data_IF_387205432697
#
_entry.id   IF_387205432697
#
_cell.length_a   1.000
_cell.length_b   1.000
_cell.length_c   1.000
_cell.angle_alpha   90.00
_cell.angle_beta   90.00
_cell.angle_gamma   90.00
#
_symmetry.space_group_name_H-M   'P 1'
#
loop_
_entity.id
_entity.type
_entity.pdbx_description
1 polymer ?
#
# COMPACT_ATOMS: atom_id res chain seq x y z
N UNK A 1 11.29 21.87 -17.85
CA UNK A 1 9.71 22.14 -17.21
C UNK A 1 9.33 20.74 -16.97
N UNK A 2 9.29 20.69 -15.68
CA UNK A 2 8.75 19.53 -15.13
C UNK A 2 7.10 19.48 -15.02
N UNK A 3 6.38 18.51 -15.99
CA UNK A 3 5.09 18.61 -16.24
C UNK A 3 4.55 17.89 -14.75
N UNK A 4 4.20 18.46 -13.81
CA UNK A 4 3.28 17.28 -12.97
C UNK A 4 2.14 16.37 -13.34
N UNK A 5 3.10 15.10 -13.26
CA UNK A 5 2.35 14.18 -13.56
C UNK A 5 0.72 13.93 -12.32
N UNK A 6 -0.63 14.43 -13.19
CA UNK A 6 -2.01 14.01 -12.54
C UNK A 6 -1.95 12.67 -12.21
N UNK A 7 -1.55 11.95 -11.34
CA UNK A 7 -2.30 10.78 -11.45
C UNK A 7 -3.97 11.06 -10.78
N UNK A 8 -5.39 10.98 -12.13
CA UNK A 8 -6.27 10.71 -11.68
C UNK A 8 -6.57 9.72 -11.02
N UNK A 9 -7.03 9.63 -9.60
CA UNK A 9 -7.58 8.74 -8.87
C UNK A 9 -8.75 8.86 -8.58
N UNK A 10 -9.17 7.48 -9.01
CA UNK A 10 -10.72 7.14 -9.29
C UNK A 10 -10.37 5.71 -7.78
N UNK A 11 -10.92 5.95 -7.06
CA UNK A 11 -10.74 5.39 -5.92
C UNK A 11 -11.64 3.66 -6.28
N UNK A 12 -10.76 2.81 -6.51
CA UNK A 12 -11.24 1.64 -6.75
C UNK A 12 -11.11 0.70 -5.86
N UNK A 13 -12.74 0.69 -5.44
CA UNK A 13 -13.12 -0.27 -4.20
C UNK A 13 -13.15 -1.31 -4.89
N UNK A 14 -12.49 -2.09 -4.56
CA UNK A 14 -11.58 -3.90 -4.87
C UNK A 14 -12.92 -4.83 -4.28
N UNK A 15 -13.86 -4.77 -4.79
CA UNK A 15 -14.49 -6.18 -4.61
C UNK A 15 -13.83 -7.51 -4.09
N UNK A 16 -13.68 -7.83 -3.16
CA UNK A 16 -13.51 -9.32 -2.79
C UNK A 16 -14.00 -9.96 -3.41
N UNK A 17 -13.59 -11.22 -4.37
CA UNK A 17 -13.89 -12.59 -4.83
C UNK A 17 -12.61 -12.93 -4.40
N UNK A 18 -13.12 -13.92 -3.45
CA UNK A 18 -11.65 -14.72 -3.08
C UNK A 18 -11.52 -15.72 -4.34
N UNK A 19 -10.45 -15.87 -5.18
CA UNK A 19 -9.99 -16.73 -6.12
C UNK A 19 -8.70 -16.82 -5.93
N UNK A 20 -8.56 -17.68 -4.97
CA UNK A 20 -6.87 -18.24 -5.18
C UNK A 20 -6.26 -19.03 -6.10
N UNK A 21 -5.74 -17.97 -7.19
CA UNK A 21 -4.91 -18.60 -8.47
C UNK A 21 -3.90 -18.90 -8.12
N UNK A 22 -3.33 -19.85 -7.12
CA UNK A 22 -2.05 -20.69 -7.44
C UNK A 22 -2.07 -20.83 -8.60
N UNK A 23 -0.38 -20.44 -9.00
CA UNK A 23 -0.23 -21.39 -10.36
C UNK A 23 -0.62 -22.76 -10.90
N UNK A 24 -1.43 -22.99 -11.05
CA UNK A 24 -1.90 -24.17 -12.13
C UNK A 24 -2.87 -24.21 -12.74
N UNK A 25 -3.22 -25.39 -13.77
CA UNK A 25 -3.92 -24.92 -14.99
C UNK A 25 -5.32 -25.78 -14.91
N UNK A 26 -6.16 -25.26 -15.54
CA UNK A 26 -7.71 -26.32 -15.77
C UNK A 26 -9.19 -25.86 -14.97
N UNK A 27 -9.93 -25.75 -16.24
CA UNK A 27 -11.68 -25.61 -16.47
C UNK A 27 -12.56 -25.04 -15.34
N UNK A 28 -13.49 -23.84 -16.30
CA UNK A 28 -14.37 -23.69 -15.49
C UNK A 28 -15.57 -24.02 -15.48
N UNK A 29 -16.47 -23.75 -14.39
CA UNK A 29 -18.02 -23.25 -14.55
C UNK A 29 -18.48 -22.27 -13.22
N UNK A 30 -19.42 -21.86 -13.92
CA UNK A 30 -20.27 -20.97 -12.91
C UNK A 30 -20.57 -20.79 -12.01
N UNK A 31 -21.74 -19.91 -11.12
CA UNK A 31 -22.44 -19.03 -11.48
C UNK A 31 -22.44 -17.84 -10.30
N UNK A 32 -23.62 -16.75 -10.76
CA UNK A 32 -23.59 -15.22 -10.31
C UNK A 32 -24.68 -15.14 -9.82
N UNK A 33 -25.08 -14.52 -8.57
CA UNK A 33 -25.71 -14.16 -7.43
C UNK A 33 -25.41 -12.66 -7.05
N UNK A 34 -26.45 -11.67 -7.16
CA UNK A 34 -25.92 -10.53 -6.39
C UNK A 34 -26.08 -9.99 -4.69
N UNK A 35 -25.82 -9.21 -4.20
CA UNK A 35 -25.50 -8.21 -3.02
C UNK A 35 -24.77 -7.22 -2.67
N UNK A 36 -25.45 -6.56 -1.87
CA UNK A 36 -24.93 -5.08 -1.93
C UNK A 36 -23.54 -5.12 -0.48
N UNK A 37 -23.15 -4.12 -0.83
CA UNK A 37 -21.69 -3.27 0.37
C UNK A 37 -22.78 -2.55 1.06
N UNK A 38 -22.39 -3.86 2.67
CA UNK A 38 -21.57 -2.73 3.66
C UNK A 38 -20.62 -3.16 4.49
N UNK A 39 -19.98 -1.52 4.86
CA UNK A 39 -18.65 -1.88 5.84
C UNK A 39 -18.98 -0.87 7.04
N UNK A 40 -18.85 -1.38 8.07
CA UNK A 40 -19.03 -0.87 9.19
C UNK A 40 -17.67 -1.53 10.00
N UNK A 41 -16.50 -1.16 10.25
CA UNK A 41 -15.65 -2.02 11.22
C UNK A 41 -15.95 -1.40 12.91
N UNK A 42 -16.03 -2.36 13.50
CA UNK A 42 -16.58 -2.06 14.94
C UNK A 42 -15.13 -2.17 15.57
N UNK A 43 -14.84 -0.99 16.40
CA UNK A 43 -13.30 -0.90 17.46
C UNK A 43 -13.62 -2.18 18.36
N UNK A 44 -12.94 -2.98 18.56
CA UNK A 44 -12.65 -3.92 19.66
C UNK A 44 -12.12 -3.63 21.44
N UNK A 45 -12.82 -3.27 22.09
CA UNK A 45 -12.29 -3.08 23.08
C UNK A 45 -11.57 -3.82 23.79
N UNK A 46 -10.24 -3.00 24.18
CA UNK A 46 -9.20 -4.13 25.18
C UNK A 46 -9.76 -4.33 26.28
N UNK A 47 -9.86 -5.71 26.45
CA UNK A 47 -9.98 -6.34 28.32
C UNK A 47 -8.62 -6.29 28.79
N UNK A 48 -8.57 -4.95 29.70
CA UNK A 48 -7.40 -5.43 30.72
C UNK A 48 -7.93 -6.94 31.80
N UNK A 49 -6.82 -7.58 32.00
CA UNK A 49 -6.94 -8.71 32.65
C UNK A 49 -6.42 -7.91 34.06
N UNK A 50 -7.33 -7.73 34.99
CA UNK A 50 -6.71 -8.21 36.73
C UNK A 50 -7.36 -9.39 37.13
N UNK A 51 -6.79 -9.78 38.04
CA UNK A 51 -7.22 -10.88 38.93
C UNK A 51 -7.92 -10.50 40.55
N UNK A 52 -8.55 -11.43 40.68
CA UNK A 52 -8.91 -12.01 42.48
C UNK A 52 -9.40 -10.97 43.40
N UNK A 53 -10.46 -10.87 43.52
CA UNK A 53 -10.78 -11.43 45.05
C UNK A 53 -12.41 -12.35 44.79
N UNK A 54 -12.76 -13.31 45.37
CA UNK A 54 -14.10 -13.62 45.55
C UNK A 54 -14.54 -13.01 46.92
N UNK A 55 -16.10 -13.06 46.71
CA UNK A 55 -17.04 -12.74 47.67
C UNK A 55 -18.63 -12.97 47.68
N UNK A 56 -19.21 -14.08 48.46
CA UNK A 56 -20.28 -14.39 47.46
C UNK A 56 -21.20 -14.13 47.92
N UNK A 57 -22.80 -13.70 47.02
CA UNK A 57 -23.74 -14.20 47.26
C UNK A 57 -25.24 -14.14 46.25
N UNK A 58 -25.96 -15.24 46.40
CA UNK A 58 -27.14 -16.23 45.79
C UNK A 58 -27.83 -14.89 45.82
N UNK A 59 -28.60 -14.99 44.23
CA UNK A 59 -30.14 -14.83 43.66
C UNK A 59 -31.25 -13.96 44.04
N UNK A 60 -31.75 -13.09 43.54
CA UNK A 60 -32.85 -14.39 42.68
C UNK A 60 -33.63 -13.36 41.68
N UNK A 61 -34.68 -13.67 40.76
CA UNK A 61 -36.03 -13.15 40.02
C UNK A 61 -36.32 -11.81 40.17
N UNK A 62 -37.00 -11.34 38.98
CA UNK A 62 -37.90 -10.81 38.48
C UNK A 62 -38.54 -10.17 39.54
N UNK A 63 -39.60 -9.24 38.91
CA UNK A 63 -40.68 -8.96 37.61
C UNK A 63 -40.99 -7.41 37.16
N UNK A 64 -41.33 -7.54 36.04
CA UNK A 64 -41.86 -6.30 35.50
C UNK A 64 -42.84 -5.82 36.32
N UNK A 65 -43.90 -4.27 36.10
CA UNK A 65 -45.02 -4.04 36.14
C UNK A 65 -44.97 -2.55 35.49
N UNK A 66 -45.77 -2.46 34.83
CA UNK A 66 -46.97 -1.16 33.88
C UNK A 66 -46.48 0.10 34.42
N UNK A 67 -46.65 0.81 34.04
CA UNK A 67 -47.46 2.09 32.91
C UNK A 67 -48.56 2.95 33.79
N UNK A 68 -49.25 4.28 33.28
CA UNK A 68 -49.55 5.23 34.19
C UNK A 68 -49.03 6.26 34.93
N UNK A 69 -48.95 8.06 35.03
CA UNK A 69 -49.94 8.50 33.81
C UNK A 69 -49.31 9.71 33.73
N UNK A 70 -50.21 10.84 33.42
CA UNK A 70 -50.28 12.16 32.78
C UNK A 70 -50.29 13.56 33.99
N UNK A 71 -49.21 14.61 34.03
CA UNK A 71 -50.00 15.91 34.50
C UNK A 71 -49.13 16.86 33.17
N UNK A 72 -50.23 17.94 32.82
CA UNK A 72 -49.56 18.73 31.92
C UNK A 72 -48.78 20.20 32.23
N UNK A 73 -48.20 20.90 31.61
CA UNK A 73 -47.57 22.26 31.00
C UNK A 73 -46.74 22.81 32.44
N UNK A 74 -45.67 23.18 32.19
CA UNK A 74 -45.13 24.56 31.79
C UNK A 74 -44.14 24.80 30.99
N UNK A 75 -44.10 25.88 30.21
CA UNK A 75 -43.15 26.55 29.37
C UNK A 75 -42.08 27.20 29.71
N UNK A 76 -40.88 26.84 28.94
CA UNK A 76 -40.07 28.20 28.53
C UNK A 76 -38.31 27.26 29.03
N UNK A 77 -38.01 27.67 27.16
CA UNK A 77 -36.38 27.71 27.36
C UNK A 77 -35.90 26.14 27.72
N UNK A 78 -34.74 25.71 26.91
CA UNK A 78 -33.64 26.32 25.85
C UNK A 78 -32.96 26.23 25.17
N UNK A 79 -32.42 26.85 23.97
CA UNK A 79 -32.34 25.96 22.51
C UNK A 79 -31.00 25.45 22.67
N UNK A 80 -29.99 24.86 23.67
CA UNK A 80 -29.12 24.67 23.82
C UNK A 80 -28.17 23.43 23.44
N UNK A 81 -29.05 22.50 23.07
CA UNK A 81 -28.27 21.33 23.24
C UNK A 81 -28.40 20.73 21.74
N UNK A 82 -29.45 21.23 20.54
CA UNK A 82 -28.85 21.09 19.35
C UNK A 82 -28.05 21.70 18.94
N UNK A 83 -27.30 22.47 19.39
CA UNK A 83 -25.82 23.40 18.92
C UNK A 83 -24.85 22.72 19.01
N UNK A 84 -24.51 21.79 20.57
CA UNK A 84 -23.78 20.98 20.79
C UNK A 84 -23.60 19.66 19.80
N UNK A 85 -24.84 19.14 19.39
CA UNK A 85 -24.53 17.79 18.56
C UNK A 85 -23.97 17.94 17.42
N UNK A 86 -24.83 19.27 16.77
CA UNK A 86 -24.24 19.33 15.63
C UNK A 86 -22.59 20.02 15.28
N UNK A 87 -22.11 20.49 16.39
CA UNK A 87 -20.99 21.02 16.60
C UNK A 87 -19.84 19.56 16.76
N UNK A 88 -20.26 19.13 17.05
CA UNK A 88 -19.36 17.43 18.03
C UNK A 88 -19.63 16.92 16.54
N UNK A 89 -20.68 16.44 16.20
CA UNK A 89 -20.86 15.76 14.07
C UNK A 89 -19.73 16.20 13.11
N UNK A 90 -19.63 18.10 13.64
CA UNK A 90 -19.15 18.75 12.44
C UNK A 90 -17.24 18.09 12.72
N UNK A 91 -17.34 18.34 13.69
CA UNK A 91 -15.54 18.48 14.72
C UNK A 91 -15.55 16.62 14.33
N UNK A 92 -16.13 15.55 14.00
CA UNK A 92 -15.59 14.89 14.01
C UNK A 92 -15.87 14.13 12.64
N UNK A 93 -16.86 14.77 11.48
CA UNK A 93 -16.44 14.70 10.21
C UNK A 93 -15.71 15.25 10.02
N UNK A 94 -14.70 16.40 10.50
CA UNK A 94 -13.88 17.01 10.30
C UNK A 94 -12.55 16.13 10.41
N UNK A 95 -12.36 15.86 11.55
CA UNK A 95 -11.64 14.61 11.81
C UNK A 95 -10.97 13.54 10.89
N UNK A 96 -12.52 13.01 10.30
CA UNK A 96 -12.51 12.05 9.07
C UNK A 96 -11.70 12.47 8.05
N UNK A 97 -11.85 13.61 7.62
CA UNK A 97 -11.65 14.08 6.41
C UNK A 97 -9.93 14.80 6.19
N UNK A 98 -9.96 15.34 7.56
CA UNK A 98 -8.32 15.66 7.80
C UNK A 98 -7.56 14.20 7.77
N UNK A 99 -7.75 13.21 8.25
CA UNK A 99 -7.26 11.54 8.28
C UNK A 99 -6.68 11.01 6.58
N UNK A 100 -8.40 11.11 6.50
CA UNK A 100 -8.10 10.50 4.52
C UNK A 100 -7.62 11.92 3.96
N UNK A 101 -7.52 12.80 4.04
CA UNK A 101 -6.36 13.48 3.30
C UNK A 101 -5.07 13.70 3.61
N UNK A 102 -4.43 13.54 4.93
CA UNK A 102 -2.88 12.88 5.16
C UNK A 102 -2.65 11.82 4.72
N UNK A 103 -3.65 10.66 4.76
CA UNK A 103 -2.96 9.57 4.17
C UNK A 103 -3.07 9.42 2.69
N UNK A 104 -3.97 10.35 1.81
CA UNK A 104 -3.58 10.44 0.46
C UNK A 104 -2.21 11.20 0.04
N UNK A 105 -1.93 12.96 1.14
CA UNK A 105 -0.51 13.39 0.59
C UNK A 105 0.62 12.71 1.08
N UNK A 106 0.27 11.51 2.33
CA UNK A 106 1.82 10.39 2.77
C UNK A 106 1.89 9.69 1.54
N UNK A 107 0.89 9.19 0.82
CA UNK A 107 1.04 8.24 -0.25
C UNK A 107 1.76 8.72 -1.48
N UNK A 108 0.79 10.29 -1.90
CA UNK A 108 1.75 11.00 -3.00
C UNK A 108 2.85 10.87 -2.71
N UNK A 109 2.92 11.57 -1.44
CA UNK A 109 4.45 12.19 -1.30
C UNK A 109 5.73 10.45 -1.62
N UNK A 110 5.08 9.29 -0.94
CA UNK A 110 5.31 7.97 -1.38
C UNK A 110 6.38 7.88 -3.26
N UNK A 111 4.93 8.10 -3.69
CA UNK A 111 4.92 7.69 -5.11
C UNK A 111 5.74 8.66 -5.63
N UNK A 112 5.87 10.32 -5.56
CA UNK A 112 6.50 11.20 -6.31
C UNK A 112 8.16 10.89 -6.27
N UNK A 113 8.39 10.35 -4.68
CA UNK A 113 9.68 10.20 -4.27
C UNK A 113 10.53 8.91 -4.61
N UNK A 114 9.73 7.91 -5.32
CA UNK A 114 9.89 6.59 -6.02
C UNK A 114 9.98 7.35 -7.40
N UNK A 115 8.61 8.32 -7.69
CA UNK A 115 9.28 8.49 -9.39
C UNK A 115 10.02 8.99 -9.25
N UNK A 116 10.88 10.45 -8.35
CA UNK A 116 12.04 10.80 -8.32
C UNK A 116 13.36 9.89 -8.82
N UNK A 117 12.95 8.84 -7.90
CA UNK A 117 14.46 7.67 -7.81
C UNK A 117 14.16 6.82 -9.24
N UNK A 118 13.36 6.67 -9.42
CA UNK A 118 13.49 5.84 -10.95
C UNK A 118 14.13 6.87 -12.27
N UNK A 119 13.23 7.86 -12.57
CA UNK A 119 14.00 9.25 -13.19
C UNK A 119 15.36 8.73 -13.09
N UNK A 120 16.19 9.02 -11.92
CA UNK A 120 17.14 8.95 -11.61
C UNK A 120 18.39 8.04 -11.86
N UNK A 121 17.60 6.68 -11.30
CA UNK A 121 18.55 5.38 -11.27
C UNK A 121 18.60 4.89 -12.80
N UNK A 122 17.33 5.23 -13.28
CA UNK A 122 17.44 4.36 -15.03
C UNK A 122 17.09 5.53 -15.99
N UNK A 123 17.58 6.67 -15.98
CA UNK A 123 18.25 7.30 -16.56
C UNK A 123 19.32 6.85 -18.08
N UNK A 124 19.97 5.97 -17.30
CA UNK A 124 21.42 5.41 -17.78
C UNK A 124 20.88 4.17 -19.00
N UNK A 125 19.90 3.75 -18.13
CA UNK A 125 19.73 2.11 -18.84
C UNK A 125 17.74 2.45 -19.96
N UNK A 126 17.52 3.43 -19.58
CA UNK A 126 16.46 3.02 -20.33
C UNK A 126 16.06 4.69 -21.27
N UNK A 127 15.38 4.01 -22.77
CA UNK A 127 15.52 5.77 -23.72
C UNK A 127 14.41 6.74 -22.70
N UNK A 128 14.61 7.95 -23.44
CA UNK A 128 14.00 8.85 -23.17
C UNK A 128 12.79 9.36 -23.04
N UNK A 129 12.06 8.37 -24.56
CA UNK A 129 10.76 8.58 -24.84
C UNK A 129 10.00 7.32 -24.31
N UNK A 130 10.46 6.13 -23.17
CA UNK A 130 9.96 5.37 -22.79
C UNK A 130 10.21 5.10 -21.24
N UNK A 131 10.56 6.65 -20.87
CA UNK A 131 10.53 6.67 -19.40
C UNK A 131 9.58 6.79 -18.76
N UNK A 132 8.55 7.67 -19.05
CA UNK A 132 6.84 7.46 -18.59
C UNK A 132 6.29 6.20 -18.55
N UNK A 133 6.29 5.41 -19.42
CA UNK A 133 6.09 4.09 -19.75
C UNK A 133 6.88 3.19 -18.03
N UNK A 134 8.15 2.86 -18.45
CA UNK A 134 8.98 2.33 -17.31
C UNK A 134 8.34 2.87 -15.68
N UNK A 135 8.51 3.99 -15.54
CA UNK A 135 7.72 4.88 -14.65
C UNK A 135 6.44 3.98 -13.84
N UNK A 136 5.96 4.37 -15.19
CA UNK A 136 4.37 4.10 -14.60
C UNK A 136 4.24 2.31 -14.30
N UNK A 137 4.82 1.65 -14.78
CA UNK A 137 4.61 0.29 -14.66
C UNK A 137 4.84 -0.47 -13.01
N UNK A 138 6.20 0.51 -12.94
CA UNK A 138 6.63 0.43 -11.71
C UNK A 138 6.06 1.37 -10.49
N UNK A 139 5.52 2.07 -10.58
CA UNK A 139 4.35 2.78 -9.98
C UNK A 139 3.17 2.05 -9.92
N UNK A 140 2.28 1.52 -10.68
CA UNK A 140 1.30 1.18 -10.66
C UNK A 140 1.56 -0.39 -9.37
N UNK A 141 2.83 -1.15 -9.50
CA UNK A 141 3.58 -2.09 -8.57
C UNK A 141 3.76 -1.32 -7.05
N UNK A 142 4.36 -0.07 -7.31
CA UNK A 142 4.13 0.71 -6.08
C UNK A 142 2.59 1.15 -5.27
N UNK A 143 1.67 1.40 -6.20
CA UNK A 143 -0.08 1.50 -5.40
C UNK A 143 -0.23 0.04 -5.04
N UNK A 144 -0.13 -1.42 -6.07
CA UNK A 144 -0.61 -2.96 -5.11
C UNK A 144 0.51 -3.60 -5.56
N UNK A 145 0.48 -4.28 -4.32
CA UNK A 145 2.09 -5.20 -4.50
C UNK A 145 1.40 -6.54 -4.96
N UNK A 146 -0.12 -6.79 -5.40
CA UNK A 146 -0.75 -7.79 -5.98
C UNK A 146 -0.14 -7.90 -8.03
N UNK A 147 0.17 -6.43 -8.07
CA UNK A 147 0.21 -5.94 -9.72
C UNK A 147 0.95 -6.70 -10.23
N UNK A 148 0.80 -7.42 -11.26
CA UNK A 148 1.74 -8.12 -12.24
C UNK A 148 1.94 -8.05 -13.95
N UNK A 149 2.92 -7.40 -14.05
CA UNK A 149 2.89 -6.89 -15.45
C UNK A 149 2.02 -7.88 -16.72
N UNK A 150 1.71 -7.79 -17.61
CA UNK A 150 1.22 -8.25 -18.59
C UNK A 150 2.56 -8.59 -19.97
N UNK A 151 3.31 -7.07 -19.78
CA UNK A 151 4.02 -7.41 -20.85
C UNK A 151 5.87 -7.11 -20.12
N UNK A 152 6.73 -8.36 -20.60
CA UNK A 152 7.73 -8.23 -20.19
C UNK A 152 8.73 -6.77 -20.98
N UNK A 153 9.61 -5.76 -19.79
CA UNK A 153 10.55 -4.91 -20.46
C UNK A 153 11.63 -5.71 -21.46
N UNK A 154 12.19 -5.15 -22.63
CA UNK A 154 13.38 -5.68 -23.59
C UNK A 154 14.10 -4.61 -23.95
N UNK A 155 13.23 -3.21 -24.10
CA UNK A 155 14.47 -1.78 -24.55
C UNK A 155 15.14 -1.54 -23.60
N UNK A 156 16.20 -1.73 -24.01
CA UNK A 156 17.48 -0.76 -22.72
C UNK A 156 18.20 -0.11 -23.82
N UNK A 157 18.92 1.14 -23.56
CA UNK A 157 20.14 1.24 -23.86
C UNK A 157 21.33 0.90 -23.51
N UNK A 158 21.40 0.60 -22.33
CA UNK A 158 22.77 -0.32 -22.05
C UNK A 158 22.14 -1.69 -20.72
N UNK A 159 23.37 -2.15 -20.54
CA UNK A 159 23.09 -3.85 -20.12
C UNK A 159 22.80 -3.74 -18.76
N UNK A 160 22.20 -4.32 -18.38
CA UNK A 160 21.43 -4.54 -17.03
C UNK A 160 21.71 -5.83 -16.68
N UNK A 161 22.01 -6.20 -15.64
CA UNK A 161 21.75 -7.78 -15.02
C UNK A 161 20.72 -8.25 -14.19
N UNK A 162 20.19 -9.46 -13.71
CA UNK A 162 19.41 -9.76 -13.05
C UNK A 162 19.08 -8.94 -11.15
N UNK A 163 20.99 -8.71 -10.68
CA UNK A 163 20.98 -7.71 -9.06
C UNK A 163 20.72 -6.62 -9.28
N UNK A 164 20.53 -5.96 -11.13
CA UNK A 164 20.68 -4.45 -10.62
C UNK A 164 18.87 -3.94 -10.51
N UNK A 165 17.61 -4.84 -11.78
CA UNK A 165 16.73 -4.85 -11.36
C UNK A 165 15.80 -5.59 -9.65
N UNK A 166 16.55 -6.53 -8.73
CA UNK A 166 16.31 -6.86 -7.88
C UNK A 166 16.77 -5.79 -6.67
N UNK A 167 18.11 -4.83 -6.73
CA UNK A 167 18.01 -4.16 -5.84
C UNK A 167 17.07 -2.62 -6.49
N UNK A 168 16.90 -2.52 -7.44
CA UNK A 168 15.84 -1.46 -8.15
C UNK A 168 14.49 -1.42 -6.89
N UNK A 169 14.25 -3.18 -7.29
CA UNK A 169 12.59 -3.47 -7.15
C UNK A 169 12.69 -3.61 -5.51
N UNK A 170 14.15 -3.85 -4.55
CA UNK A 170 13.99 -3.62 -3.13
C UNK A 170 14.14 -2.33 -2.38
N UNK A 171 15.17 -1.55 -3.29
CA UNK A 171 15.07 -0.45 -2.93
C UNK A 171 13.62 0.65 -2.42
N UNK A 172 12.92 0.19 -3.67
CA UNK A 172 11.47 0.68 -3.86
C UNK A 172 10.68 -0.06 -2.37
N UNK A 173 10.34 -1.54 -2.58
CA UNK A 173 9.81 -1.58 -1.57
C UNK A 173 10.17 -2.05 -0.04
N UNK A 174 11.08 -1.79 0.16
CA UNK A 174 11.78 -1.55 1.41
C UNK A 174 10.77 -0.10 2.12
N UNK A 175 10.87 0.65 1.62
CA UNK A 175 9.81 2.03 1.28
C UNK A 175 8.46 2.01 1.36
N UNK A 176 7.98 1.27 0.76
CA UNK A 176 6.39 0.52 1.01
C UNK A 176 6.09 -0.06 2.11
N UNK A 177 6.93 -0.92 2.67
CA UNK A 177 7.03 -1.72 3.69
C UNK A 177 7.12 -3.29 3.46
N UNK A 178 8.43 -3.45 2.98
CA UNK A 178 9.08 -4.43 2.84
C UNK A 178 9.30 -5.31 4.06
N UNK A 179 8.78 -6.54 4.57
CA UNK A 179 8.80 -7.39 5.40
C UNK A 179 7.87 -8.44 6.24
N UNK A 180 8.02 -8.98 7.15
CA UNK A 180 6.93 -10.12 7.88
C UNK A 180 6.22 -9.10 8.89
N UNK A 181 4.94 -9.38 8.23
CA UNK A 181 3.99 -8.82 8.75
C UNK A 181 3.60 -7.61 8.23
N UNK A 182 3.98 -6.86 6.71
CA UNK A 182 3.77 -5.54 6.30
C UNK A 182 3.60 -6.10 4.63
N UNK A 183 2.83 -5.30 4.26
CA UNK A 183 2.40 -4.95 2.48
C UNK A 183 2.98 -5.85 1.89
N UNK A 184 4.65 -5.18 1.58
CA UNK A 184 5.21 -6.35 0.37
C UNK A 184 6.14 -7.12 1.22
N UNK A 185 6.03 -8.48 0.34
CA UNK A 185 7.07 -9.66 0.68
C UNK A 185 7.88 -10.00 -0.08
N UNK A 186 9.17 -10.55 -0.03
CA UNK A 186 10.04 -10.89 -0.97
C UNK A 186 9.58 -11.55 -2.52
N UNK A 187 8.66 -12.31 -2.12
CA UNK A 187 7.41 -13.26 -3.51
C UNK A 187 7.24 -11.85 -4.19
N UNK A 188 6.36 -10.77 -3.61
CA UNK A 188 5.71 -9.91 -4.30
C UNK A 188 6.87 -9.17 -5.29
N UNK A 189 7.80 -8.53 -4.37
CA UNK A 189 8.89 -8.51 -5.73
C UNK A 189 9.39 -9.44 -6.82
N UNK A 190 9.33 -10.71 -6.08
CA UNK A 190 10.08 -11.86 -6.49
C UNK A 190 9.10 -12.06 -8.46
N UNK A 191 7.81 -12.08 -8.11
CA UNK A 191 6.61 -12.30 -9.05
C UNK A 191 6.90 -10.87 -10.20
N UNK A 192 6.93 -9.83 -9.50
CA UNK A 192 6.70 -8.72 -10.21
C UNK A 192 8.53 -8.89 -11.24
N UNK A 193 9.36 -8.67 -10.85
CA UNK A 193 11.07 -8.64 -11.45
C UNK A 193 10.69 -10.13 -12.26
N UNK A 194 10.04 -11.54 -11.76
CA UNK A 194 10.32 -12.41 -12.78
C UNK A 194 9.23 -12.38 -14.26
N UNK A 195 8.30 -11.31 -13.87
CA UNK A 195 7.55 -10.88 -15.57
C UNK A 195 8.07 -9.56 -16.16
N UNK A 196 8.65 -8.98 -15.13
CA UNK A 196 8.71 -7.49 -15.58
C UNK A 196 10.11 -7.64 -16.73
N UNK A 197 10.70 -8.28 -15.98
CA UNK A 197 12.56 -8.88 -16.15
C UNK A 197 12.92 -9.99 -16.74
N UNK A 198 12.27 -11.14 -17.23
CA UNK A 198 12.41 -12.42 -17.46
C UNK A 198 14.03 -12.07 -18.01
N UNK A 199 14.39 -11.41 -19.69
CA UNK A 199 15.20 -11.32 -20.23
C UNK A 199 16.67 -11.09 -19.32
N UNK A 200 16.21 -10.66 -18.37
CA UNK A 200 17.70 -10.12 -17.14
C UNK A 200 17.62 -11.64 -15.93
N UNK A 201 16.52 -11.80 -15.99
CA UNK A 201 16.42 -13.01 -15.06
C UNK A 201 16.50 -14.38 -15.68
N UNK A 202 17.98 -14.82 -16.37
CA UNK A 202 18.37 -15.94 -16.75
C UNK A 202 19.85 -16.47 -15.93
N UNK A 203 20.04 -17.60 -16.29
CA UNK A 203 21.57 -18.14 -15.85
C UNK A 203 22.67 -17.90 -17.13
N UNK A 204 23.39 -18.07 -17.06
CA UNK A 204 24.58 -18.60 -18.37
C UNK A 204 24.47 -19.00 -19.34
N UNK A 205 23.81 -20.15 -19.04
CA UNK A 205 22.95 -20.71 -19.79
C UNK A 205 21.39 -20.71 -20.90
N UNK A 206 21.34 -19.57 -20.68
CA UNK A 206 19.94 -18.99 -20.93
C UNK A 206 18.52 -19.05 -20.43
N UNK A 207 18.91 -20.14 -19.42
CA UNK A 207 17.65 -20.95 -18.44
C UNK A 207 16.93 -19.87 -17.83
N UNK A 208 16.20 -19.46 -17.12
CA UNK A 208 14.97 -18.87 -16.05
C UNK A 208 16.16 -19.03 -14.75
N UNK A 209 16.11 -17.89 -13.83
CA UNK A 209 16.35 -18.05 -12.72
C UNK A 209 15.17 -18.63 -11.96
N UNK A 210 15.62 -19.62 -10.94
CA UNK A 210 14.18 -19.63 -9.85
C UNK A 210 13.73 -19.18 -9.24
N UNK A 211 12.61 -18.64 -8.80
CA UNK A 211 11.85 -18.06 -8.41
C UNK A 211 12.88 -17.77 -6.72
N UNK A 212 13.10 -18.95 -6.19
CA UNK A 212 13.70 -18.54 -4.93
C UNK A 212 14.90 -17.79 -4.75
N UNK A 213 15.62 -17.85 -6.42
CA UNK A 213 16.72 -16.57 -6.59
C UNK A 213 16.18 -15.43 -6.59
N UNK A 214 15.34 -15.19 -7.11
CA UNK A 214 14.82 -13.89 -7.39
C UNK A 214 14.13 -13.27 -5.77
N UNK A 215 13.42 -14.21 -4.78
CA UNK A 215 13.43 -13.37 -3.62
C UNK A 215 14.50 -13.13 -2.78
N UNK A 216 15.85 -13.69 -3.51
CA UNK A 216 16.93 -12.67 -2.66
C UNK A 216 17.37 -11.71 -3.17
N UNK A 217 16.82 -10.52 -2.72
CA UNK A 217 16.83 -9.05 -3.40
C UNK A 217 18.16 -8.34 -3.47
N UNK A 218 18.82 -9.04 -2.04
CA UNK A 218 19.91 -8.00 -1.53
C UNK A 218 21.41 -8.77 -1.78
N UNK A 219 21.62 -9.44 -2.45
CA UNK A 219 22.54 -10.37 -2.99
C UNK A 219 23.27 -9.40 -3.85
N UNK A 220 24.38 -9.31 -4.13
CA UNK A 220 25.53 -8.09 -4.62
C UNK A 220 26.40 -9.21 -5.80
N UNK A 221 27.43 -8.54 -6.33
CA UNK A 221 27.90 -8.74 -7.34
C UNK A 221 29.10 -7.62 -7.73
N UNK A 222 30.09 -7.59 -7.88
CA UNK A 222 31.02 -6.89 -8.10
C UNK A 222 30.58 -5.88 -9.30
N UNK A 223 29.94 -6.23 -10.82
CA UNK A 223 29.61 -6.13 -11.51
C UNK A 223 28.18 -5.12 -11.44
N UNK A 224 27.43 -5.34 -10.35
CA UNK A 224 26.15 -4.35 -10.11
C UNK A 224 26.05 -3.05 -10.60
N UNK A 225 25.30 -2.13 -11.45
CA UNK A 225 25.35 -1.21 -11.69
C UNK A 225 24.63 -0.04 -10.76
N UNK A 226 23.82 -1.00 -10.21
CA UNK A 226 22.16 -0.53 -9.12
C UNK A 226 22.67 -1.05 -8.00
N UNK A 227 22.89 0.01 -6.62
CA UNK A 227 22.92 -0.85 -5.35
C UNK A 227 21.82 -0.71 -5.27
N UNK A 228 22.10 -1.84 -3.89
CA UNK A 228 20.71 -1.59 -2.42
C UNK A 228 20.75 0.05 -2.02
N UNK A 229 19.82 0.66 -2.15
CA UNK A 229 19.24 1.78 -1.34
C UNK A 229 19.14 1.86 -0.07
N UNK A 230 19.38 1.10 1.02
CA UNK A 230 18.85 1.48 2.37
C UNK A 230 18.09 2.16 2.56
N UNK A 231 17.39 2.61 3.54
CA UNK A 231 16.78 3.73 4.16
C UNK A 231 17.01 4.46 5.26
N UNK A 232 17.05 5.87 5.32
CA UNK A 232 17.67 6.33 6.56
C UNK A 232 15.98 6.23 7.19
N UNK A 233 17.13 7.57 8.39
CA UNK A 233 15.60 7.57 9.67
C UNK A 233 14.41 7.95 9.32
N UNK A 234 14.87 8.97 8.21
CA UNK A 234 13.34 9.16 7.62
C UNK A 234 12.16 8.00 6.60
N UNK A 235 12.95 7.04 6.41
CA UNK A 235 12.56 5.50 6.04
C UNK A 235 11.69 5.54 4.49
N UNK A 236 11.71 6.99 3.89
CA UNK A 236 11.30 7.09 2.70
C UNK A 236 12.73 7.55 1.77
N UNK A 237 13.46 8.79 2.04
CA UNK A 237 14.23 9.38 0.81
C UNK A 237 15.17 8.40 0.65
N UNK A 238 15.74 8.55 -0.46
CA UNK A 238 16.59 8.12 -1.63
C UNK A 238 17.89 8.70 -1.75
N UNK A 239 18.92 7.39 -1.31
CA UNK A 239 20.42 8.16 -1.75
C UNK A 239 20.40 8.65 -3.03
N UNK A 240 20.25 10.09 -3.41
CA UNK A 240 20.62 10.25 -4.89
C UNK A 240 21.76 10.91 -4.98
N UNK A 241 22.80 11.03 -5.31
CA UNK A 241 23.69 12.21 -5.57
C UNK A 241 22.92 13.61 -5.95
N UNK A 242 23.36 14.56 -5.61
CA UNK A 242 22.99 15.65 -6.01
C UNK A 242 23.77 16.09 -7.27
N UNK A 243 23.72 15.62 -8.50
CA UNK A 243 24.55 16.32 -9.78
C UNK A 243 23.45 16.50 -10.71
N UNK A 244 22.24 17.62 -10.58
CA UNK A 244 21.80 18.77 -11.14
C UNK A 244 21.51 19.58 -10.63
N UNK A 245 22.80 21.04 -10.69
CA UNK A 245 22.73 21.91 -9.99
C UNK A 245 23.76 22.90 -9.65
N UNK A 246 24.60 21.86 -9.16
CA UNK A 246 25.99 22.54 -9.38
C UNK A 246 26.75 23.17 -10.27
N UNK A 247 26.83 24.27 -10.24
CA UNK A 247 27.46 25.44 -10.85
C UNK A 247 28.90 25.67 -10.25
N UNK A 248 30.25 24.92 -10.53
CA UNK A 248 31.43 25.62 -10.13
C UNK A 248 31.84 26.52 -10.16
N UNK A 249 32.26 27.53 -9.28
CA UNK A 249 32.40 28.78 -9.17
C UNK A 249 33.53 29.16 -8.84
#
# INVERSE_FOLDING_TARGET
MYMAVQYAFVGIAQTWKNKTHACNNQTATNESTAQKPVFLLEAIPVYNESEGIDTACEAETAEEISETEVIEEAYMAETGELAKDNHISVTYQQGIDDFYQSQAESQKKKLDTIHEYLLYIMSPFVYEEDMDEFCTDLLRFAMDHNYRPEVEWKRYKTKLSSFDVRHMVWSIATRLGLGKGKVYSNDDCACYIERRFASLCVTASGEPLSHNTLRNLTVTSNSDQIHCDYPGKDGLLFHIPLQLGGEKG
#
